data_IF_008829041437
#
_entry.id   IF_008829041437
#
_cell.length_a   1.000
_cell.length_b   1.000
_cell.length_c   1.000
_cell.angle_alpha   90.00
_cell.angle_beta   90.00
_cell.angle_gamma   90.00
#
_symmetry.space_group_name_H-M   'P 1'
#
loop_
_entity.id
_entity.type
_entity.pdbx_description
1 polymer ?
#
# COMPACT_ATOMS: atom_id res chain seq x y z
N UNK A 1 16.68 18.59 -11.55
CA UNK A 1 15.58 18.24 -9.72
C UNK A 1 15.12 17.21 -10.19
N UNK A 2 14.79 16.09 -9.90
CA UNK A 2 14.08 14.87 -9.68
C UNK A 2 12.91 15.35 -8.70
N UNK A 3 11.44 14.42 -8.77
CA UNK A 3 10.18 14.62 -8.16
C UNK A 3 10.19 13.45 -8.12
N UNK A 4 9.85 13.35 -6.76
CA UNK A 4 9.59 12.03 -6.30
C UNK A 4 7.98 11.73 -5.77
N UNK A 5 6.99 11.47 -6.61
CA UNK A 5 5.43 11.04 -6.01
C UNK A 5 5.54 9.72 -5.46
N UNK A 6 5.47 9.85 -3.79
CA UNK A 6 5.14 8.73 -3.15
C UNK A 6 3.55 8.77 -2.76
N UNK A 7 2.84 7.57 -3.06
CA UNK A 7 1.33 7.06 -2.35
C UNK A 7 1.18 6.72 -1.20
N UNK A 8 0.44 7.66 -0.32
CA UNK A 8 0.32 6.92 1.10
C UNK A 8 -0.56 5.76 0.82
N UNK A 9 -0.42 4.35 1.15
CA UNK A 9 -1.07 3.21 1.11
C UNK A 9 -1.84 3.18 -0.25
N UNK A 10 -1.18 3.52 -1.08
CA UNK A 10 -1.87 3.20 -2.41
C UNK A 10 -2.70 4.17 -3.31
N UNK A 11 -2.54 5.51 -2.09
CA UNK A 11 -3.73 6.22 -2.75
C UNK A 11 -3.07 7.33 -3.80
N UNK A 12 -3.46 7.35 -4.72
CA UNK A 12 -3.97 8.11 -6.13
C UNK A 12 -4.71 9.41 -6.13
N UNK A 13 -5.66 9.46 -5.53
CA UNK A 13 -6.35 10.60 -5.76
C UNK A 13 -6.90 11.27 -4.49
N UNK A 14 -6.24 10.87 -3.68
CA UNK A 14 -6.53 11.45 -2.03
C UNK A 14 -7.01 9.76 -0.65
N UNK A 15 -7.45 10.31 0.83
CA UNK A 15 -7.62 9.07 1.30
C UNK A 15 -8.84 8.21 0.83
N UNK A 16 -8.73 6.96 0.95
CA UNK A 16 -9.80 5.95 0.54
C UNK A 16 -9.24 5.14 1.53
N UNK A 17 -9.97 4.90 2.69
CA UNK A 17 -9.82 3.99 3.43
C UNK A 17 -9.90 2.81 3.14
N UNK A 18 -11.36 2.22 2.73
CA UNK A 18 -11.64 1.21 2.15
C UNK A 18 -10.85 0.32 0.99
N UNK A 19 -9.90 0.93 0.45
CA UNK A 19 -8.93 0.63 -0.76
C UNK A 19 -7.39 0.19 -0.33
N UNK A 20 -6.89 1.45 0.70
CA UNK A 20 -5.73 1.63 1.64
C UNK A 20 -5.04 0.38 1.94
N UNK A 21 -3.96 -0.15 1.63
CA UNK A 21 -2.90 -0.83 1.61
C UNK A 21 -3.34 -2.45 0.75
N UNK A 22 -4.31 -2.31 0.36
CA UNK A 22 -5.02 -3.37 -1.03
C UNK A 22 -3.87 -3.77 -2.10
N UNK A 23 -3.71 -5.07 -2.09
CA UNK A 23 -2.48 -5.24 -3.07
C UNK A 23 -2.85 -5.08 -4.23
N UNK A 24 -4.09 -4.78 -5.05
CA UNK A 24 -4.18 -4.61 -6.29
C UNK A 24 -4.22 -2.89 -6.26
N UNK A 25 -4.72 -2.17 -5.52
CA UNK A 25 -4.99 -0.82 -5.38
C UNK A 25 -3.32 -0.21 -5.08
N UNK A 26 -2.28 -0.82 -4.30
CA UNK A 26 -1.21 -0.83 -4.35
C UNK A 26 -0.26 -0.89 -6.15
N UNK A 27 -0.88 -2.21 -6.51
CA UNK A 27 -0.27 -2.48 -8.18
C UNK A 27 -0.33 -1.27 -9.08
N UNK A 28 -1.69 -0.74 -8.63
CA UNK A 28 -2.38 0.29 -9.55
C UNK A 28 -1.07 1.44 -9.77
N UNK A 29 -0.56 2.08 -8.34
CA UNK A 29 -0.20 3.00 -8.00
C UNK A 29 1.32 2.79 -8.99
N UNK A 30 1.63 1.40 -8.41
CA UNK A 30 2.97 1.03 -8.95
C UNK A 30 3.08 1.25 -10.35
N UNK A 31 2.42 0.83 -11.23
CA UNK A 31 2.17 0.54 -12.40
C UNK A 31 2.47 2.03 -13.03
N UNK A 32 1.68 3.09 -12.36
CA UNK A 32 1.78 4.44 -12.93
C UNK A 32 3.46 4.93 -12.18
N UNK A 33 4.42 4.07 -12.10
CA UNK A 33 5.38 4.86 -11.81
C UNK A 33 5.42 5.65 -10.37
N UNK A 34 4.75 5.29 -9.23
CA UNK A 34 4.61 6.50 -8.67
C UNK A 34 5.45 4.93 -7.13
N UNK A 35 5.75 5.62 -6.14
CA UNK A 35 6.33 5.29 -4.96
C UNK A 35 5.58 4.66 -4.23
N UNK A 36 5.14 3.63 -3.37
CA UNK A 36 4.06 3.36 -2.41
C UNK A 36 4.67 3.36 -1.13
N UNK A 37 3.93 4.04 0.60
CA UNK A 37 4.42 3.46 1.36
C UNK A 37 3.43 2.51 1.87
N UNK A 38 3.65 1.67 2.88
CA UNK A 38 2.39 0.32 2.93
C UNK A 38 2.70 0.31 4.60
N UNK A 39 1.78 -0.48 5.06
CA UNK A 39 1.85 -0.45 6.32
C UNK A 39 2.04 -2.23 6.62
N UNK A 40 2.93 -3.16 7.05
CA UNK A 40 2.99 -4.12 6.82
C UNK A 40 3.21 -4.70 8.17
N UNK A 41 2.46 -5.97 8.39
CA UNK A 41 2.94 -6.76 9.55
C UNK A 41 3.07 -8.22 9.79
N UNK A 42 3.83 -8.47 10.51
CA UNK A 42 4.50 -9.96 10.24
C UNK A 42 4.20 -10.72 11.55
N UNK A 43 3.19 -11.45 11.62
CA UNK A 43 2.29 -12.66 12.24
C UNK A 43 2.84 -14.08 11.82
N UNK A 44 3.66 -14.88 12.73
CA UNK A 44 3.90 -16.11 13.00
C UNK A 44 4.68 -16.37 11.53
N UNK A 45 5.44 -15.33 11.19
CA UNK A 45 6.12 -15.50 10.04
C UNK A 45 5.32 -15.11 8.49
N UNK A 46 4.31 -14.62 8.87
CA UNK A 46 3.46 -14.53 7.40
C UNK A 46 3.14 -13.01 7.41
N UNK A 47 3.03 -12.20 6.07
CA UNK A 47 2.98 -10.88 6.27
C UNK A 47 1.68 -10.80 5.39
N UNK A 48 1.86 -8.95 6.09
CA UNK A 48 -0.04 -9.06 6.22
C UNK A 48 0.28 -7.33 5.78
N UNK A 49 -0.62 -6.97 5.05
CA UNK A 49 -0.51 -5.39 5.01
C UNK A 49 -2.07 -5.02 5.62
N UNK A 50 -2.01 -3.91 6.09
CA UNK A 50 -3.08 -2.83 6.99
C UNK A 50 -2.82 -1.72 7.59
N UNK A 51 -3.57 -1.03 7.63
CA UNK A 51 -3.15 0.16 8.93
C UNK A 51 -3.56 0.03 10.41
N UNK A 52 -4.58 -0.34 10.86
CA UNK A 52 -5.10 -0.69 12.28
C UNK A 52 -4.65 -2.23 12.31
N UNK A 53 -4.91 -3.13 11.50
CA UNK A 53 -4.73 -4.63 11.90
C UNK A 53 -4.19 -5.41 10.58
N UNK A 54 -3.96 -6.17 10.54
CA UNK A 54 -3.63 -7.12 9.60
C UNK A 54 -4.64 -7.51 8.53
N UNK A 55 -4.90 -6.83 7.85
CA UNK A 55 -6.16 -6.68 6.48
C UNK A 55 -5.80 -8.30 5.09
N UNK A 56 -4.44 -7.97 4.82
CA UNK A 56 -4.54 -8.53 3.26
C UNK A 56 -3.44 -9.92 3.20
N UNK A 57 -3.05 -10.70 3.16
CA UNK A 57 -1.93 -11.42 3.29
C UNK A 57 -1.10 -11.56 1.97
N UNK A 58 0.53 -11.05 2.26
CA UNK A 58 0.96 -11.08 1.12
C UNK A 58 1.66 -12.60 0.94
N UNK A 59 1.87 -13.14 -0.20
CA UNK A 59 2.38 -14.36 -0.55
C UNK A 59 3.74 -13.93 -1.12
#
# INVERSE_FOLDING_TARGET
MEIKLISHRGNIYGPKPELENKPEYINEALNLGIDVEIDVWVIFGSYFLGHDEPQYLIK
#
